data_IF_315673659212
#
_entry.id   IF_315673659212
#
_cell.length_a   1.000
_cell.length_b   1.000
_cell.length_c   1.000
_cell.angle_alpha   90.00
_cell.angle_beta   90.00
_cell.angle_gamma   90.00
#
_symmetry.space_group_name_H-M   'P 1'
#
loop_
_entity.id
_entity.type
_entity.pdbx_description
1 polymer ?
#
# COMPACT_ATOMS: atom_id res chain seq x y z
N UNK A 1 -0.98 4.61 10.20
CA UNK A 1 -1.94 5.15 9.04
C UNK A 1 -2.50 6.28 9.34
N UNK A 2 -2.61 6.70 8.08
CA UNK A 2 -2.55 8.75 7.73
C UNK A 2 -3.95 8.82 6.76
N UNK A 3 -4.86 9.42 7.31
CA UNK A 3 -5.75 10.72 5.87
C UNK A 3 -5.18 11.26 4.87
N UNK A 4 -5.69 11.57 3.45
CA UNK A 4 -4.86 12.31 2.47
C UNK A 4 -4.28 13.58 2.98
N UNK A 5 -5.06 14.23 3.67
CA UNK A 5 -4.89 15.38 4.20
C UNK A 5 -4.12 15.61 5.31
N UNK A 6 -3.42 14.80 5.64
CA UNK A 6 -2.24 14.16 7.24
C UNK A 6 -1.54 13.63 6.70
N UNK A 7 -1.02 13.52 5.61
CA UNK A 7 0.05 12.98 5.34
C UNK A 7 1.50 13.96 6.15
N UNK A 8 2.63 12.65 6.79
CA UNK A 8 3.77 13.40 7.24
C UNK A 8 4.54 13.57 6.53
N UNK A 9 5.86 14.44 7.49
CA UNK A 9 7.42 14.54 6.39
C UNK A 9 7.62 12.89 6.10
N UNK A 10 8.30 12.74 4.99
CA UNK A 10 8.78 11.74 4.60
C UNK A 10 9.79 11.50 5.43
N UNK A 11 9.69 9.94 6.00
CA UNK A 11 10.48 9.42 6.95
C UNK A 11 11.66 7.95 6.24
N UNK A 12 12.86 7.87 5.96
CA UNK A 12 13.59 6.80 5.84
C UNK A 12 12.97 5.55 6.70
N UNK A 13 13.28 4.18 6.27
CA UNK A 13 12.57 3.05 6.43
C UNK A 13 10.84 2.88 7.17
N UNK A 14 10.05 3.99 6.80
CA UNK A 14 8.57 3.79 7.28
C UNK A 14 7.57 3.37 6.02
N UNK A 15 6.91 2.91 6.12
CA UNK A 15 5.87 2.20 5.45
C UNK A 15 4.55 3.67 6.04
N UNK A 16 3.92 4.00 5.03
CA UNK A 16 2.54 5.23 5.58
C UNK A 16 1.71 4.03 4.82
N UNK A 17 0.39 3.75 5.56
CA UNK A 17 -0.57 3.51 4.88
C UNK A 17 -1.58 4.23 4.78
N UNK A 18 -1.79 4.92 3.78
CA UNK A 18 -2.55 6.38 3.09
C UNK A 18 -4.12 5.83 2.90
N UNK A 19 -5.08 6.50 3.73
CA UNK A 19 -6.21 6.47 3.12
C UNK A 19 -6.71 7.63 1.91
N UNK A 20 -7.51 6.93 0.95
CA UNK A 20 -7.53 8.47 -0.39
C UNK A 20 -8.52 9.54 0.02
N UNK A 21 -9.47 9.07 1.18
CA UNK A 21 -9.99 10.01 2.08
C UNK A 21 -9.60 11.44 2.78
N UNK A 22 -10.55 12.18 2.64
CA UNK A 22 -10.08 12.72 4.25
C UNK A 22 -10.42 12.31 5.32
N UNK A 23 -9.73 13.21 6.36
CA UNK A 23 -10.54 12.60 7.55
C UNK A 23 -11.96 12.87 8.11
N UNK A 24 -12.30 11.88 8.97
CA UNK A 24 -13.45 12.80 9.07
C UNK A 24 -14.57 11.69 8.54
N UNK A 25 -14.31 11.09 7.12
CA UNK A 25 -14.68 9.83 6.01
C UNK A 25 -14.46 8.68 6.62
N UNK A 26 -15.50 8.28 5.70
CA UNK A 26 -15.62 6.11 6.07
C UNK A 26 -14.43 5.81 5.28
N UNK A 27 -14.06 6.07 4.28
CA UNK A 27 -12.24 5.98 3.91
C UNK A 27 -12.98 4.99 2.92
N UNK A 28 -12.69 5.29 1.55
CA UNK A 28 -12.59 4.90 0.31
C UNK A 28 -11.65 3.77 -0.35
N UNK A 29 -10.65 4.24 -0.05
CA UNK A 29 -8.87 3.13 -0.75
C UNK A 29 -8.01 3.81 -0.20
N UNK A 30 -7.12 2.47 0.76
CA UNK A 30 -6.28 2.71 0.91
C UNK A 30 -4.91 2.38 0.10
N UNK A 31 -3.77 2.93 0.05
CA UNK A 31 -2.76 2.80 -0.38
C UNK A 31 -1.55 2.55 0.49
N UNK A 32 -0.39 1.96 -0.31
CA UNK A 32 0.49 2.31 0.93
C UNK A 32 2.09 2.64 -0.13
N UNK A 33 2.73 3.76 1.15
CA UNK A 33 4.04 4.58 0.44
C UNK A 33 5.30 4.17 1.47
N UNK A 34 5.97 3.57 0.61
CA UNK A 34 7.65 2.76 1.56
C UNK A 34 8.48 3.79 1.22
N UNK A 35 8.95 4.13 2.06
CA UNK A 35 10.46 5.42 1.94
C UNK A 35 11.36 4.87 2.19
N UNK A 36 11.89 4.59 1.24
CA UNK A 36 13.38 3.42 1.30
C UNK A 36 14.48 4.62 1.51
N UNK A 37 14.71 5.11 1.09
CA UNK A 37 15.47 6.54 1.49
C UNK A 37 14.97 7.91 0.77
N UNK A 38 16.00 8.73 1.44
CA UNK A 38 15.49 10.39 1.06
C UNK A 38 15.39 10.51 -0.32
N UNK A 39 15.55 10.13 -1.32
CA UNK A 39 15.49 10.16 -2.86
C UNK A 39 14.68 9.54 -3.10
N UNK A 40 14.47 8.13 -2.71
CA UNK A 40 13.51 6.71 -3.39
C UNK A 40 12.26 6.44 -2.66
N UNK A 41 10.99 6.35 -3.34
CA UNK A 41 10.29 5.60 -2.44
C UNK A 41 9.16 4.57 -3.54
N UNK A 42 8.58 3.79 -3.29
CA UNK A 42 7.88 3.02 -3.51
C UNK A 42 6.27 3.50 -3.21
N UNK A 43 5.65 3.40 -4.17
CA UNK A 43 3.90 3.89 -4.68
C UNK A 43 3.50 2.33 -4.32
N UNK A 44 2.53 1.68 -3.69
CA UNK A 44 1.93 0.43 -4.50
C UNK A 44 0.23 0.66 -3.63
N UNK A 45 -0.19 0.43 -4.88
CA UNK A 45 -1.73 0.59 -4.88
C UNK A 45 -2.17 -0.86 -5.56
N UNK A 46 -3.11 -1.41 -4.63
CA UNK A 46 -3.82 -3.16 -5.00
C UNK A 46 -4.58 -2.68 -6.50
N UNK A 47 -5.42 -1.68 -6.84
CA UNK A 47 -6.15 -1.71 -7.46
C UNK A 47 -5.69 -1.09 -9.02
N UNK A 48 -4.51 -0.42 -8.81
CA UNK A 48 -3.35 0.01 -9.71
C UNK A 48 -4.27 1.28 -10.60
N UNK A 49 -4.64 2.02 -9.32
CA UNK A 49 -5.94 3.07 -10.30
C UNK A 49 -4.93 4.16 -10.89
N UNK A 50 -5.34 4.76 -11.84
CA UNK A 50 -4.67 5.84 -12.24
C UNK A 50 -4.33 6.84 -11.33
N UNK A 51 -3.57 7.36 -11.28
CA UNK A 51 -2.99 8.54 -10.19
C UNK A 51 -3.50 9.75 -10.49
N UNK A 52 -4.89 9.68 -10.13
CA UNK A 52 -5.71 11.13 -10.62
C UNK A 52 -5.74 11.91 -9.21
N UNK A 53 -4.71 11.89 -8.51
CA UNK A 53 -4.76 12.36 -7.34
C UNK A 53 -3.69 13.21 -6.74
N UNK A 54 -3.99 14.85 -7.24
CA UNK A 54 -3.07 15.55 -6.95
C UNK A 54 -2.08 15.87 -5.77
N UNK A 55 -2.92 14.96 -4.46
CA UNK A 55 -2.01 15.36 -3.29
C UNK A 55 -1.52 14.00 -3.26
N UNK A 56 -1.38 13.15 -3.91
CA UNK A 56 -0.35 11.52 -3.35
C UNK A 56 0.89 12.21 -4.72
N UNK A 57 0.44 12.67 -5.66
CA UNK A 57 1.48 12.84 -6.60
C UNK A 57 2.11 14.27 -5.90
N UNK A 58 1.64 15.54 -5.56
CA UNK A 58 2.30 16.34 -4.94
C UNK A 58 3.57 15.69 -3.49
N UNK A 59 2.93 14.79 -2.88
CA UNK A 59 3.76 13.64 -1.98
C UNK A 59 5.05 13.10 -2.49
N UNK A 60 4.46 12.28 -3.86
CA UNK A 60 6.01 11.45 -4.03
C UNK A 60 6.64 12.45 -5.06
N UNK A 61 6.21 13.59 -5.34
CA UNK A 61 7.55 14.33 -6.22
C UNK A 61 8.42 14.92 -5.36
N UNK A 62 8.47 14.31 -4.14
CA UNK A 62 9.25 14.91 -2.88
C UNK A 62 10.50 13.74 -3.20
N UNK A 63 10.25 13.00 -3.99
CA UNK A 63 11.55 11.64 -4.34
C UNK A 63 11.80 11.67 -5.83
N UNK A 64 12.71 11.35 -6.31
CA UNK A 64 13.60 11.54 -7.66
C UNK A 64 13.36 10.22 -7.80
N UNK A 65 12.85 9.19 -7.14
CA UNK A 65 12.73 8.29 -7.96
C UNK A 65 11.19 7.36 -7.54
N UNK A 66 10.39 6.84 -7.92
CA UNK A 66 9.24 6.18 -7.34
C UNK A 66 9.34 5.18 -8.23
N UNK A 67 8.99 4.00 -7.34
CA UNK A 67 8.38 2.93 -7.95
C UNK A 67 7.02 2.31 -7.72
N UNK A 68 6.72 1.84 -8.49
CA UNK A 68 4.77 1.29 -8.98
C UNK A 68 4.99 0.36 -9.35
N UNK A 69 3.70 -0.74 -8.42
CA UNK A 69 3.07 -1.44 -8.99
C UNK A 69 2.60 -1.44 -10.83
N UNK A 70 2.38 -2.05 -11.39
CA UNK A 70 1.94 -1.81 -13.05
C UNK A 70 0.85 -2.90 -13.24
N UNK A 71 0.18 -3.45 -12.32
CA UNK A 71 -0.69 -4.26 -12.35
C UNK A 71 -1.60 -4.50 -11.39
N UNK A 72 -2.98 -4.38 -11.19
CA UNK A 72 -4.01 -4.56 -10.42
C UNK A 72 -3.90 -6.43 -9.37
N UNK A 73 -3.98 -5.97 -8.06
CA UNK A 73 -3.84 -7.42 -7.48
C UNK A 73 -4.93 -7.59 -6.90
N UNK A 74 -5.53 -6.49 -6.73
CA UNK A 74 -7.25 -6.61 -6.07
C UNK A 74 -8.23 -6.82 -6.77
N UNK A 75 -9.43 -7.33 -6.74
CA UNK A 75 -9.98 -7.17 -7.61
C UNK A 75 -11.00 -5.92 -7.51
N UNK A 76 -11.41 -5.63 -8.10
CA UNK A 76 -12.34 -4.22 -8.26
C UNK A 76 -13.77 -4.16 -7.34
N UNK A 77 -14.16 -5.10 -6.85
CA UNK A 77 -15.37 -5.93 -6.30
C UNK A 77 -15.09 -6.45 -4.88
N UNK A 78 -13.83 -5.96 -4.13
CA UNK A 78 -13.24 -6.53 -3.29
C UNK A 78 -13.15 -5.42 -1.94
N UNK A 79 -13.16 -5.75 -0.82
CA UNK A 79 -12.93 -4.27 -0.17
C UNK A 79 -11.92 -5.15 1.06
N UNK A 80 -10.49 -5.33 0.13
CA UNK A 80 -9.63 -5.85 0.97
C UNK A 80 -8.40 -5.12 0.53
N UNK A 81 -8.58 -3.60 0.04
CA UNK A 81 -7.39 -2.58 -0.01
C UNK A 81 -6.45 -2.43 1.40
N UNK A 82 -6.96 -2.50 2.22
CA UNK A 82 -6.21 -2.05 3.71
C UNK A 82 -5.54 -3.67 3.95
N UNK A 83 -6.29 -4.85 3.65
CA UNK A 83 -5.00 -6.09 3.40
C UNK A 83 -4.26 -6.20 2.80
N UNK A 84 -4.19 -5.69 1.70
CA UNK A 84 -3.23 -5.51 0.85
C UNK A 84 -1.95 -4.48 1.36
N UNK A 85 -2.11 -3.41 2.01
CA UNK A 85 -1.33 -2.63 2.44
C UNK A 85 -0.43 -3.32 3.75
N UNK A 86 -1.56 -3.51 4.50
CA UNK A 86 -0.90 -4.54 5.82
C UNK A 86 0.47 -5.53 5.44
N UNK A 87 -0.34 -6.39 4.56
CA UNK A 87 0.47 -7.63 3.89
C UNK A 87 1.29 -7.12 3.00
N UNK A 88 1.53 -6.28 2.36
CA UNK A 88 3.29 -5.92 2.24
C UNK A 88 3.92 -5.10 2.90
N UNK A 89 3.35 -4.48 4.43
CA UNK A 89 4.22 -3.66 5.47
C UNK A 89 4.81 -4.95 5.79
N UNK A 90 3.69 -6.09 6.32
CA UNK A 90 4.34 -7.40 6.94
C UNK A 90 5.67 -7.95 5.91
N UNK A 91 5.36 -8.16 4.68
CA UNK A 91 6.61 -8.80 4.29
C UNK A 91 7.76 -7.79 3.98
N UNK A 92 7.51 -6.78 4.09
CA UNK A 92 8.72 -5.58 4.11
C UNK A 92 9.42 -5.93 5.22
N UNK A 93 8.63 -5.88 6.69
CA UNK A 93 9.21 -5.98 7.41
C UNK A 93 10.11 -7.70 8.29
N UNK A 94 9.67 -8.49 7.08
CA UNK A 94 10.63 -9.64 7.21
C UNK A 94 11.58 -9.79 6.11
N UNK A 95 11.93 -8.67 5.56
CA UNK A 95 12.86 -8.57 4.60
C UNK A 95 12.98 -8.54 3.18
N UNK A 96 11.78 -8.90 2.86
CA UNK A 96 11.48 -8.79 1.50
C UNK A 96 11.48 -7.71 0.60
N UNK A 97 12.18 -7.82 -0.32
CA UNK A 97 12.24 -6.39 -0.85
C UNK A 97 10.42 -6.22 -1.79
N UNK A 98 10.52 -5.11 -2.78
CA UNK A 98 9.12 -4.71 -3.20
C UNK A 98 9.23 -5.68 -4.78
N UNK A 99 9.92 -6.42 -5.38
CA UNK A 99 9.84 -7.26 -6.76
C UNK A 99 9.45 -8.18 -6.32
N UNK A 100 10.49 -9.26 -5.41
CA UNK A 100 9.80 -10.01 -3.86
C UNK A 100 8.29 -10.53 -3.81
N UNK A 101 8.05 -9.09 -3.21
CA UNK A 101 6.57 -8.98 -3.05
C UNK A 101 5.51 -9.05 -4.19
N UNK A 102 6.07 -8.46 -4.99
CA UNK A 102 4.80 -8.38 -6.33
C UNK A 102 5.06 -9.91 -6.72
N UNK A 103 5.91 -10.56 -6.95
CA UNK A 103 6.61 -12.45 -7.39
C UNK A 103 5.54 -13.17 -6.46
N UNK A 104 5.84 -12.83 -4.80
CA UNK A 104 4.59 -13.57 -4.32
C UNK A 104 3.17 -13.68 -4.87
N UNK A 105 2.34 -11.97 -4.72
CA UNK A 105 1.48 -12.04 -5.45
C UNK A 105 1.19 -12.64 -6.82
N UNK A 106 2.25 -12.21 -7.73
CA UNK A 106 1.79 -13.40 -9.08
C UNK A 106 1.74 -14.85 -8.79
N UNK A 107 2.29 -15.55 -8.10
CA UNK A 107 1.83 -16.70 -7.75
C UNK A 107 0.77 -17.38 -6.86
N UNK A 108 -0.24 -16.06 -6.80
CA UNK A 108 -1.50 -16.40 -5.99
C UNK A 108 -2.53 -16.53 -7.14
N UNK A 109 -3.48 -17.58 -6.97
CA UNK A 109 -4.96 -17.51 -7.99
C UNK A 109 -5.59 -16.66 -7.34
N UNK A 110 -5.33 -16.23 -6.09
CA UNK A 110 -6.77 -15.40 -5.69
C UNK A 110 -5.80 -14.68 -4.52
N UNK A 111 -5.31 -13.32 -4.91
CA UNK A 111 -4.25 -12.60 -4.27
C UNK A 111 -5.10 -11.99 -3.05
N UNK A 112 -6.22 -11.55 -3.23
CA UNK A 112 -7.24 -11.05 -2.40
C UNK A 112 -7.42 -12.16 -1.31
N UNK A 113 -7.81 -13.29 -1.27
CA UNK A 113 -7.63 -14.27 0.03
C UNK A 113 -6.89 -14.24 0.35
N UNK A 114 -5.48 -15.03 -0.25
CA UNK A 114 -3.85 -15.07 0.29
C UNK A 114 -3.75 -13.47 0.93
N UNK A 115 -4.23 -12.18 0.88
CA UNK A 115 -3.79 -11.03 1.99
C UNK A 115 -4.80 -11.55 2.76
N UNK A 116 -6.04 -11.47 2.81
CA UNK A 116 -6.82 -11.47 4.05
C UNK A 116 -6.05 -13.08 5.01
N UNK A 117 -6.33 -14.30 4.41
CA UNK A 117 -5.85 -15.30 5.32
C UNK A 117 -4.68 -14.77 5.83
N UNK A 118 -3.44 -14.43 5.49
CA UNK A 118 -2.26 -13.54 5.98
C UNK A 118 -2.14 -12.46 7.30
N UNK A 119 -2.93 -11.95 6.53
CA UNK A 119 -3.54 -11.02 8.11
C UNK A 119 -4.32 -11.26 8.96
N UNK A 120 -5.55 -12.52 9.22
CA UNK A 120 -6.08 -12.94 10.34
C UNK A 120 -5.37 -13.87 10.91
N UNK A 121 -4.49 -14.60 10.23
CA UNK A 121 -3.54 -15.84 10.96
C UNK A 121 -2.55 -14.67 11.86
N UNK A 122 -2.06 -13.69 11.28
CA UNK A 122 -0.88 -13.01 11.52
C UNK A 122 -1.17 -11.93 12.91
N UNK A 123 -2.45 -11.73 12.79
CA UNK A 123 -2.71 -10.34 13.49
C UNK A 123 -3.89 -10.60 14.43
N UNK A 124 -4.63 -11.75 14.69
CA UNK A 124 -5.95 -11.81 15.40
C UNK A 124 -6.83 -10.80 15.25
N UNK A 125 -7.44 -10.06 13.85
CA UNK A 125 -8.11 -9.53 13.79
C UNK A 125 -9.87 -10.02 14.05
N UNK A 126 -10.10 -9.94 15.43
CA UNK A 126 -11.32 -10.32 15.90
C UNK A 126 -12.39 -9.71 15.60
N UNK A 127 -13.33 -10.28 14.72
CA UNK A 127 -14.33 -9.48 14.05
C UNK A 127 -15.37 -8.65 15.16
#
# INVERSE_FOLDING_TARGET
MFSINALPQPMQGKVLIVNLDPQGFEGSHWISIYVQDKRKAIYFDSLNLPTSICIIDSFLKKFSIVTRNVRAYQSPYSNCCAHHCISFTYFLSKGYNFDEYLTLLDKQNNPDLFVQKNCEKNYKLSR
#
